data_IF_391113678332
#
_entry.id   IF_391113678332
#
_cell.length_a   1.000
_cell.length_b   1.000
_cell.length_c   1.000
_cell.angle_alpha   90.00
_cell.angle_beta   90.00
_cell.angle_gamma   90.00
#
_symmetry.space_group_name_H-M   'P 1'
#
loop_
_entity.id
_entity.type
_entity.pdbx_description
1 polymer ?
#
# COMPACT_ATOMS: atom_id res chain seq x y z
N UNK A 1 -14.96 1.45 -61.03
CA UNK A 1 -15.72 2.20 -59.77
C UNK A 1 -16.54 1.80 -58.95
N UNK A 2 -16.93 1.25 -57.99
CA UNK A 2 -15.88 0.37 -56.78
C UNK A 2 -16.87 -0.45 -56.10
N UNK A 3 -16.11 -1.88 -56.32
CA UNK A 3 -16.60 -2.50 -55.03
C UNK A 3 -16.64 -2.28 -53.68
N UNK A 4 -18.01 -2.18 -53.07
CA UNK A 4 -18.18 -2.20 -51.44
C UNK A 4 -19.36 -2.98 -50.55
N UNK A 5 -18.69 -3.62 -50.33
CA UNK A 5 -18.46 -4.18 -48.75
C UNK A 5 -18.97 -5.89 -48.76
N UNK A 6 -17.58 -6.16 -48.40
CA UNK A 6 -17.24 -7.25 -47.81
C UNK A 6 -16.99 -6.91 -46.42
N UNK A 7 -18.34 -6.84 -45.80
CA UNK A 7 -18.13 -6.03 -43.81
C UNK A 7 -17.93 -7.67 -43.73
N UNK A 8 -16.35 -7.75 -43.29
CA UNK A 8 -15.83 -8.68 -42.59
C UNK A 8 -16.49 -8.47 -41.60
N UNK A 9 -17.05 -9.47 -40.72
CA UNK A 9 -17.86 -9.76 -39.40
C UNK A 9 -16.77 -9.84 -38.02
N UNK A 10 -16.02 -8.63 -37.87
CA UNK A 10 -15.68 -8.45 -36.79
C UNK A 10 -16.06 -8.94 -35.17
N UNK A 11 -16.22 -10.21 -35.20
CA UNK A 11 -16.87 -10.58 -33.60
C UNK A 11 -16.61 -10.29 -32.72
N UNK A 12 -17.36 -9.60 -32.12
CA UNK A 12 -16.77 -8.73 -30.34
C UNK A 12 -16.21 -9.59 -29.51
N UNK A 13 -14.67 -9.85 -28.97
CA UNK A 13 -14.32 -10.69 -28.35
C UNK A 13 -15.02 -10.86 -26.98
N UNK A 14 -15.95 -9.89 -26.79
CA UNK A 14 -16.31 -10.31 -25.15
C UNK A 14 -18.06 -10.88 -25.42
N UNK A 15 -18.43 -10.85 -26.12
CA UNK A 15 -19.95 -11.61 -26.28
C UNK A 15 -19.79 -13.35 -25.59
N UNK A 16 -20.51 -13.45 -24.54
CA UNK A 16 -21.03 -14.79 -24.02
C UNK A 16 -20.62 -15.87 -25.42
N UNK A 17 -19.33 -16.28 -25.46
CA UNK A 17 -19.23 -17.18 -26.38
C UNK A 17 -20.69 -18.47 -27.13
N UNK A 18 -21.24 -17.64 -28.22
CA UNK A 18 -22.25 -18.62 -28.48
C UNK A 18 -21.96 -20.42 -28.53
N UNK A 19 -22.59 -21.36 -27.92
CA UNK A 19 -21.52 -22.29 -27.90
C UNK A 19 -21.17 -22.83 -29.29
N UNK A 20 -19.88 -23.15 -29.76
CA UNK A 20 -19.07 -23.35 -30.69
C UNK A 20 -20.15 -24.64 -31.47
N UNK A 21 -19.98 -24.31 -32.60
CA UNK A 21 -20.96 -25.34 -33.74
C UNK A 21 -20.34 -27.06 -33.65
N UNK A 22 -19.45 -27.34 -32.94
CA UNK A 22 -19.06 -28.55 -32.47
C UNK A 22 -19.76 -28.60 -30.97
N UNK A 23 -19.73 -27.68 -30.21
CA UNK A 23 -20.70 -27.90 -29.04
C UNK A 23 -21.48 -28.04 -28.81
N UNK A 24 -22.50 -27.45 -29.80
CA UNK A 24 -24.00 -27.53 -30.34
C UNK A 24 -24.26 -29.09 -30.96
N UNK A 25 -23.52 -29.38 -31.89
CA UNK A 25 -23.42 -31.14 -32.58
C UNK A 25 -23.38 -31.93 -31.25
N UNK A 26 -22.39 -32.13 -30.65
CA UNK A 26 -21.97 -32.80 -29.23
C UNK A 26 -23.05 -32.69 -28.08
N UNK A 27 -23.93 -31.60 -28.33
CA UNK A 27 -24.95 -31.62 -27.23
C UNK A 27 -26.35 -32.20 -27.79
N UNK A 28 -26.21 -31.87 -29.07
CA UNK A 28 -27.44 -32.84 -29.72
C UNK A 28 -27.17 -34.31 -29.78
N UNK A 29 -26.10 -34.69 -30.28
CA UNK A 29 -25.83 -35.80 -30.10
C UNK A 29 -25.99 -36.79 -28.43
N UNK A 30 -25.72 -36.07 -27.39
CA UNK A 30 -25.92 -36.19 -26.40
C UNK A 30 -27.77 -36.46 -25.94
N UNK A 31 -28.70 -35.30 -26.29
CA UNK A 31 -29.81 -35.34 -26.25
C UNK A 31 -30.71 -36.49 -27.42
N UNK A 32 -30.23 -37.17 -28.21
CA UNK A 32 -30.55 -37.86 -29.33
C UNK A 32 -30.52 -39.36 -28.80
N UNK A 33 -28.86 -39.25 -27.19
CA UNK A 33 -28.96 -40.36 -26.64
C UNK A 33 -27.62 -41.26 -28.29
N UNK A 34 -27.35 -41.24 -28.85
CA UNK A 34 -25.94 -41.21 -29.54
C UNK A 34 -24.98 -41.51 -28.99
N UNK A 35 -24.27 -40.46 -28.21
CA UNK A 35 -23.23 -40.24 -27.05
C UNK A 35 -23.68 -40.13 -25.32
N UNK A 36 -22.97 -40.52 -24.68
CA UNK A 36 -23.27 -40.30 -23.33
C UNK A 36 -22.30 -39.09 -23.10
N UNK A 37 -22.93 -38.40 -21.91
CA UNK A 37 -22.01 -37.39 -21.39
C UNK A 37 -20.46 -38.14 -20.78
N UNK A 38 -20.58 -39.21 -20.17
CA UNK A 38 -19.46 -39.96 -19.41
C UNK A 38 -18.49 -40.40 -20.16
N UNK A 39 -18.92 -40.45 -21.83
CA UNK A 39 -18.12 -41.15 -22.71
C UNK A 39 -17.68 -39.70 -23.55
N UNK A 40 -17.76 -38.21 -23.12
CA UNK A 40 -17.67 -37.18 -23.60
C UNK A 40 -16.23 -36.51 -22.84
N UNK A 41 -16.78 -37.15 -21.38
CA UNK A 41 -15.83 -36.91 -20.12
C UNK A 41 -14.66 -37.46 -20.00
N UNK A 42 -14.64 -38.73 -20.18
CA UNK A 42 -13.92 -39.83 -20.28
C UNK A 42 -12.73 -39.87 -21.66
N UNK A 43 -12.84 -39.18 -22.73
CA UNK A 43 -12.39 -39.03 -23.99
C UNK A 43 -11.82 -37.72 -23.74
N UNK A 44 -12.51 -37.02 -22.81
CA UNK A 44 -11.76 -35.21 -22.50
C UNK A 44 -10.33 -36.02 -21.77
N UNK A 45 -10.76 -36.30 -20.42
CA UNK A 45 -9.85 -37.05 -19.47
C UNK A 45 -8.40 -37.99 -20.06
N UNK A 46 -8.88 -38.44 -21.09
CA UNK A 46 -8.00 -39.21 -22.13
C UNK A 46 -7.56 -38.27 -22.66
N UNK A 47 -8.08 -37.33 -23.78
CA UNK A 47 -7.01 -36.47 -24.53
C UNK A 47 -6.18 -35.70 -23.18
N UNK A 48 -6.62 -35.07 -22.26
CA UNK A 48 -5.89 -34.30 -21.02
C UNK A 48 -4.43 -35.18 -20.50
N UNK A 49 -4.51 -37.01 -20.73
CA UNK A 49 -3.54 -37.48 -20.47
C UNK A 49 -2.53 -37.89 -21.31
N UNK A 50 -2.80 -38.13 -22.60
CA UNK A 50 -1.88 -38.47 -23.62
C UNK A 50 -1.68 -37.32 -24.68
N UNK A 51 -2.42 -36.35 -24.26
CA UNK A 51 -2.02 -34.90 -25.77
C UNK A 51 -0.78 -34.71 -24.78
N UNK A 52 0.00 -34.37 -25.10
CA UNK A 52 1.22 -33.62 -25.25
C UNK A 52 1.22 -31.68 -24.86
N UNK A 53 0.54 -31.54 -25.61
CA UNK A 53 0.05 -30.00 -26.08
C UNK A 53 -0.61 -29.73 -24.63
N UNK A 54 -2.36 -30.55 -24.34
CA UNK A 54 -2.81 -29.86 -23.14
C UNK A 54 -1.91 -30.45 -22.52
N UNK A 55 -1.31 -30.87 -21.66
CA UNK A 55 -0.08 -31.14 -20.42
C UNK A 55 0.82 -29.86 -20.71
N UNK A 56 1.34 -29.74 -21.52
CA UNK A 56 2.60 -27.88 -22.08
C UNK A 56 1.25 -27.18 -21.80
N UNK A 57 0.25 -26.75 -21.77
CA UNK A 57 -1.01 -25.52 -21.32
C UNK A 57 -1.08 -25.54 -19.86
N UNK A 58 -1.42 -26.85 -19.65
CA UNK A 58 -1.70 -27.00 -17.69
C UNK A 58 -0.31 -26.07 -17.28
N UNK A 59 1.08 -26.66 -17.33
CA UNK A 59 2.30 -26.70 -17.17
C UNK A 59 2.58 -24.82 -17.30
N UNK A 60 1.89 -24.47 -17.93
CA UNK A 60 2.25 -22.84 -18.63
C UNK A 60 1.53 -22.28 -17.97
N UNK A 61 0.07 -22.76 -17.15
CA UNK A 61 -0.65 -21.94 -16.99
C UNK A 61 -0.81 -21.71 -15.60
N UNK A 62 -0.11 -22.91 -14.74
CA UNK A 62 0.52 -23.11 -13.60
C UNK A 62 2.18 -22.25 -12.88
N UNK A 63 2.74 -22.28 -14.11
CA UNK A 63 3.89 -21.39 -14.33
C UNK A 63 3.49 -19.90 -14.23
N UNK A 64 2.60 -19.44 -15.10
CA UNK A 64 1.91 -18.15 -15.01
C UNK A 64 1.33 -17.71 -13.29
N UNK A 65 0.42 -18.65 -13.31
CA UNK A 65 -0.10 -18.39 -11.77
C UNK A 65 0.64 -18.20 -10.65
N UNK A 66 1.75 -19.26 -10.72
CA UNK A 66 2.86 -19.08 -9.44
C UNK A 66 3.76 -17.60 -10.00
N UNK A 67 3.90 -17.51 -11.24
CA UNK A 67 4.69 -15.87 -11.73
C UNK A 67 3.89 -14.78 -10.72
N UNK A 68 2.67 -14.78 -10.82
CA UNK A 68 1.84 -13.89 -10.27
C UNK A 68 1.55 -13.40 -8.82
N UNK A 69 1.55 -15.06 -8.23
CA UNK A 69 1.71 -14.93 -6.83
C UNK A 69 3.23 -14.44 -6.35
N UNK A 70 4.37 -14.58 -6.85
CA UNK A 70 5.56 -14.39 -6.75
C UNK A 70 6.01 -12.67 -6.67
N UNK A 71 5.15 -12.09 -7.85
CA UNK A 71 5.34 -10.64 -8.66
C UNK A 71 4.32 -9.77 -7.18
N UNK A 72 3.08 -10.76 -6.82
CA UNK A 72 2.29 -10.19 -5.79
C UNK A 72 3.58 -9.56 -4.58
N UNK A 73 3.87 -10.73 -3.87
CA UNK A 73 4.56 -10.95 -2.86
C UNK A 73 5.81 -10.20 -2.86
N UNK A 74 6.69 -9.81 -4.09
CA UNK A 74 7.70 -8.51 -4.33
C UNK A 74 7.14 -7.34 -4.12
N UNK A 75 5.67 -7.15 -4.30
CA UNK A 75 5.11 -5.74 -4.59
C UNK A 75 4.74 -5.71 -3.23
N UNK A 76 4.22 -6.66 -2.20
CA UNK A 76 3.94 -6.61 -0.88
C UNK A 76 5.17 -6.54 0.08
N UNK A 77 6.47 -6.76 -0.24
CA UNK A 77 7.69 -6.59 0.33
C UNK A 77 8.16 -5.25 0.13
N UNK A 78 8.30 -5.00 -1.70
CA UNK A 78 8.55 -3.42 -1.64
C UNK A 78 7.95 -2.18 -0.64
N UNK A 79 6.35 -2.42 -0.76
CA UNK A 79 5.97 -1.63 0.22
C UNK A 79 6.15 -1.35 1.49
N UNK A 80 6.33 -3.15 2.04
CA UNK A 80 7.17 -2.63 3.31
C UNK A 80 8.27 -2.32 3.62
N UNK A 81 9.39 -2.53 2.61
CA UNK A 81 10.07 -1.46 2.62
C UNK A 81 10.18 -0.10 2.51
N UNK A 82 9.40 0.10 1.44
CA UNK A 82 8.98 1.94 1.83
C UNK A 82 8.76 2.32 2.78
N UNK A 83 7.63 1.63 3.87
CA UNK A 83 7.25 1.58 4.67
C UNK A 83 8.49 1.78 5.99
N UNK A 84 9.02 1.23 6.06
CA UNK A 84 10.08 0.94 6.69
C UNK A 84 11.49 2.43 6.77
N UNK A 85 11.86 2.57 5.17
CA UNK A 85 12.46 3.65 5.18
C UNK A 85 12.05 4.81 5.46
N UNK A 86 10.64 4.72 5.14
CA UNK A 86 9.83 6.33 5.20
C UNK A 86 9.10 6.60 6.79
N UNK A 87 9.60 5.40 7.68
CA UNK A 87 9.05 5.39 8.94
C UNK A 87 10.45 5.91 9.88
N UNK A 88 11.30 5.73 9.32
CA UNK A 88 12.82 6.33 10.09
C UNK A 88 12.75 7.84 9.74
N UNK A 89 12.57 8.00 8.30
CA UNK A 89 13.34 9.59 8.35
C UNK A 89 12.06 10.44 9.07
N UNK A 90 10.25 9.65 9.36
CA UNK A 90 9.52 10.36 9.47
C UNK A 90 9.58 10.41 11.19
N UNK A 91 9.64 9.53 11.53
CA UNK A 91 10.19 9.94 13.19
C UNK A 91 11.33 10.57 13.64
N UNK A 92 12.82 10.24 12.92
CA UNK A 92 13.78 11.71 12.69
C UNK A 92 13.36 12.94 12.71
N UNK A 93 12.50 13.28 11.61
CA UNK A 93 11.87 14.72 11.33
C UNK A 93 11.25 15.10 12.53
N UNK A 94 9.86 13.98 12.92
CA UNK A 94 9.01 14.84 14.07
C UNK A 94 9.67 14.71 15.13
N UNK A 95 11.19 13.83 15.44
CA UNK A 95 11.41 14.13 16.91
C UNK A 95 12.50 15.44 16.57
N UNK A 96 13.14 15.24 15.82
CA UNK A 96 13.81 16.92 15.57
C UNK A 96 13.13 17.87 15.95
N UNK A 97 12.04 18.04 15.45
CA UNK A 97 11.10 19.36 15.37
C UNK A 97 10.22 19.46 16.84
N UNK A 98 9.90 18.43 17.44
CA UNK A 98 9.81 18.42 18.85
C UNK A 98 10.84 18.78 20.00
N UNK A 99 11.88 18.62 19.96
CA UNK A 99 13.40 18.71 20.70
C UNK A 99 13.64 20.00 20.34
N UNK A 100 13.37 21.24 19.08
CA UNK A 100 13.52 22.33 18.93
C UNK A 100 12.78 22.87 19.70
N UNK A 101 11.66 22.50 19.59
CA UNK A 101 9.95 22.98 20.61
C UNK A 101 10.74 23.37 21.93
N UNK A 102 11.01 21.82 22.49
CA UNK A 102 11.37 22.03 23.90
C UNK A 102 12.31 22.51 24.28
N UNK A 103 13.64 22.56 23.70
CA UNK A 103 14.56 23.68 23.58
C UNK A 103 13.91 24.91 23.42
N UNK A 104 13.31 25.91 22.74
CA UNK A 104 13.02 26.57 22.50
C UNK A 104 12.22 27.28 23.58
N UNK A 105 11.16 26.42 24.67
CA UNK A 105 10.52 27.03 25.37
C UNK A 105 11.56 26.57 26.78
N UNK A 106 12.50 25.93 26.65
CA UNK A 106 13.89 26.10 27.84
C UNK A 106 14.28 27.07 27.88
N UNK A 107 14.72 27.95 26.45
CA UNK A 107 15.46 28.81 26.67
C UNK A 107 14.76 30.25 26.84
N UNK A 108 13.59 30.05 26.42
CA UNK A 108 12.42 31.28 27.16
C UNK A 108 12.62 31.00 28.46
N UNK A 109 12.68 30.20 29.39
CA UNK A 109 12.22 30.05 30.92
C UNK A 109 13.74 30.37 31.39
N UNK A 110 14.37 29.47 31.13
CA UNK A 110 16.10 30.32 31.53
C UNK A 110 16.03 31.73 31.47
N UNK A 111 15.43 32.47 30.05
CA UNK A 111 15.31 33.68 29.93
C UNK A 111 14.22 34.35 31.16
N UNK A 112 13.45 34.15 31.32
CA UNK A 112 12.14 34.44 32.72
C UNK A 112 12.59 34.40 33.91
N UNK A 113 13.59 33.25 34.06
CA UNK A 113 14.32 33.56 35.52
C UNK A 113 15.36 33.64 35.41
N UNK A 114 15.90 34.61 34.76
CA UNK A 114 17.18 35.38 34.53
C UNK A 114 16.95 37.05 34.79
N UNK A 115 15.99 37.41 34.37
CA UNK A 115 14.72 38.65 34.53
C UNK A 115 14.44 38.19 36.44
N UNK A 116 13.69 37.43 36.65
CA UNK A 116 13.10 37.19 37.99
C UNK A 116 14.14 37.41 39.05
N UNK A 117 15.60 37.06 38.73
CA UNK A 117 16.41 37.16 39.67
C UNK A 117 17.05 38.20 39.46
N UNK A 118 17.49 39.05 38.17
CA UNK A 118 17.77 40.23 38.08
C UNK A 118 17.09 41.25 38.57
N UNK A 119 15.40 41.04 38.53
CA UNK A 119 14.65 42.20 39.71
C UNK A 119 14.38 41.75 41.01
N UNK A 120 14.63 41.01 41.55
CA UNK A 120 14.62 40.87 42.93
C UNK A 120 16.21 41.54 43.67
N UNK A 121 17.08 41.16 43.16
CA UNK A 121 18.23 41.25 43.39
C UNK A 121 18.35 43.04 43.47
N UNK A 122 18.13 43.53 42.39
CA UNK A 122 17.27 44.98 42.24
C UNK A 122 16.56 45.87 43.54
N UNK A 123 16.16 45.17 43.76
CA UNK A 123 14.63 45.35 44.80
C UNK A 123 14.92 45.32 46.22
N UNK A 124 15.90 44.06 46.67
CA UNK A 124 16.92 43.58 47.25
C UNK A 124 17.35 44.96 47.94
N UNK A 125 18.77 45.62 46.65
CA UNK A 125 19.83 46.91 46.45
C UNK A 125 18.80 48.22 47.08
N UNK A 126 17.59 48.31 46.62
CA UNK A 126 16.89 49.53 47.17
C UNK A 126 16.37 49.36 48.25
N UNK A 127 15.87 48.25 48.91
CA UNK A 127 15.70 47.69 49.83
C UNK A 127 16.54 47.58 51.03
N UNK A 128 17.79 47.69 51.13
CA UNK A 128 18.80 47.40 51.66
C UNK A 128 19.36 48.98 51.90
N UNK A 129 19.40 49.31 51.00
CA UNK A 129 19.70 51.08 50.48
C UNK A 129 19.03 51.99 51.85
N UNK A 130 17.46 51.86 51.51
CA UNK A 130 16.22 52.45 52.14
C UNK A 130 16.02 51.73 53.56
N UNK A 131 16.67 50.62 54.29
CA UNK A 131 16.92 50.75 55.62
C UNK A 131 17.73 50.29 56.31
N UNK A 132 19.14 50.86 55.85
CA UNK A 132 20.36 51.54 56.23
C UNK A 132 20.21 52.88 56.78
N UNK A 133 19.41 53.63 55.95
CA UNK A 133 19.08 55.29 56.55
C UNK A 133 17.90 55.18 58.07
N UNK A 134 17.69 54.42 58.35
CA UNK A 134 17.34 54.53 59.35
C UNK A 134 18.11 54.53 60.51
N UNK A 135 18.48 55.81 61.06
CA UNK A 135 19.48 56.20 62.19
C UNK A 135 18.37 55.43 63.59
N UNK A 136 18.98 54.58 63.92
CA UNK A 136 18.42 54.28 65.19
C UNK A 136 18.99 54.87 66.37
N UNK A 137 18.57 56.76 66.55
CA UNK A 137 18.64 57.57 67.54
C UNK A 137 16.79 56.99 68.26
N UNK A 138 17.61 55.97 69.18
CA UNK A 138 16.49 55.73 70.04
C UNK A 138 17.32 55.44 71.12
N UNK A 139 16.85 56.52 71.93
CA UNK A 139 18.06 56.82 73.34
C UNK A 139 17.77 55.75 73.99
#
# INVERSE_FOLDING_TARGET
MVDKNLQGNERNPWEAECPSSVALFLSRAVADGMITQEEIEDNRKQVEKESAVVHQIKLQNEIAALQTEVNKMKLERQKLELVLDTADVSHQSLLLQKTEKLQRINRELEGVLKERRALTQRLLERTTMASIALDANYH
#
